data_IF_319488841242
#
_entry.id   IF_319488841242
#
_cell.length_a   1.000
_cell.length_b   1.000
_cell.length_c   1.000
_cell.angle_alpha   90.00
_cell.angle_beta   90.00
_cell.angle_gamma   90.00
#
_symmetry.space_group_name_H-M   'P 1'
#
loop_
_entity.id
_entity.type
_entity.pdbx_description
1 polymer ?
#
# COMPACT_ATOMS: atom_id res chain seq x y z
N UNK A 1 26.59 14.07 14.54
CA UNK A 1 26.56 13.79 13.68
C UNK A 1 25.26 12.92 13.09
N UNK A 2 25.25 13.32 12.42
CA UNK A 2 23.53 12.90 11.62
C UNK A 2 23.16 11.80 11.41
N UNK A 3 22.67 11.43 12.61
CA UNK A 3 21.44 9.71 12.60
C UNK A 3 20.92 9.84 11.03
N UNK A 4 21.10 8.61 10.83
CA UNK A 4 20.40 8.47 9.64
C UNK A 4 18.53 8.04 9.87
N UNK A 5 18.20 8.28 8.80
CA UNK A 5 16.57 7.68 8.92
C UNK A 5 16.16 6.42 9.48
N UNK A 6 17.40 5.33 8.79
CA UNK A 6 17.48 4.41 9.29
C UNK A 6 17.25 3.64 10.87
N UNK A 7 18.44 4.20 11.62
CA UNK A 7 19.11 4.52 12.93
C UNK A 7 18.25 5.25 13.43
N UNK A 8 17.79 6.05 12.96
CA UNK A 8 16.29 6.18 13.80
C UNK A 8 14.87 5.80 13.76
N UNK A 9 14.63 4.68 12.70
CA UNK A 9 13.99 3.81 12.94
C UNK A 9 13.83 3.06 13.74
N UNK A 10 14.98 2.37 14.22
CA UNK A 10 15.59 1.00 14.92
C UNK A 10 15.28 1.47 15.82
N UNK A 11 15.51 2.66 16.58
CA UNK A 11 15.73 3.32 17.73
C UNK A 11 14.32 3.70 18.68
N UNK A 12 13.56 4.04 17.23
CA UNK A 12 11.65 4.96 17.98
C UNK A 12 11.05 3.68 17.23
N UNK A 13 11.70 2.42 16.60
CA UNK A 13 10.17 1.42 16.77
C UNK A 13 10.89 0.02 17.20
N UNK A 14 11.26 -0.33 18.35
CA UNK A 14 11.66 -1.39 18.27
C UNK A 14 11.00 -2.12 18.98
N UNK A 15 11.43 -3.92 18.70
CA UNK A 15 10.53 -5.01 18.62
C UNK A 15 9.46 -4.97 19.79
N UNK A 16 8.58 -6.15 19.71
CA UNK A 16 7.50 -5.88 21.02
C UNK A 16 7.77 -7.53 20.90
N UNK A 17 6.54 -7.39 22.18
CA UNK A 17 5.93 -9.04 22.22
C UNK A 17 5.22 -9.64 20.95
N UNK A 18 5.24 -10.70 20.81
CA UNK A 18 4.05 -11.36 19.66
C UNK A 18 3.04 -11.29 19.74
N UNK A 19 2.46 -11.49 21.04
CA UNK A 19 1.26 -11.74 21.83
C UNK A 19 0.54 -10.46 21.75
N UNK A 20 1.28 -9.46 21.09
CA UNK A 20 0.10 -8.03 21.07
C UNK A 20 -0.47 -8.20 19.52
N UNK A 21 -0.58 -9.29 19.01
CA UNK A 21 -1.65 -9.81 17.91
C UNK A 21 -2.44 -10.84 18.19
N UNK A 22 -2.48 -11.11 19.32
CA UNK A 22 -3.63 -12.11 20.06
C UNK A 22 -4.80 -11.42 19.68
N UNK A 23 -5.54 -9.99 19.75
CA UNK A 23 -6.99 -9.59 19.82
C UNK A 23 -6.79 -9.30 18.23
N UNK A 24 -5.89 -8.99 17.82
CA UNK A 24 -5.89 -9.31 16.27
C UNK A 24 -6.57 -10.69 15.35
N UNK A 25 -5.94 -11.43 15.63
CA UNK A 25 -5.90 -13.00 15.64
C UNK A 25 -7.78 -13.29 15.81
N UNK A 26 -8.13 -13.13 17.23
CA UNK A 26 -9.91 -12.92 17.78
C UNK A 26 -10.57 -12.44 16.55
N UNK A 27 -10.36 -10.59 16.74
CA UNK A 27 -10.83 -10.08 15.70
C UNK A 27 -10.98 -10.42 14.42
N UNK A 28 -10.13 -10.85 13.65
CA UNK A 28 -9.68 -11.12 12.12
C UNK A 28 -10.40 -12.76 12.02
N UNK A 29 -10.27 -13.51 12.85
CA UNK A 29 -10.28 -14.82 12.68
C UNK A 29 -9.44 -15.39 11.51
N UNK A 30 -8.06 -14.93 11.82
CA UNK A 30 -7.05 -14.93 11.07
C UNK A 30 -6.00 -15.44 11.53
N UNK A 31 -4.92 -16.59 10.92
CA UNK A 31 -3.10 -16.38 11.38
C UNK A 31 -2.90 -15.48 11.32
N UNK A 32 -2.51 -14.90 10.31
CA UNK A 32 -2.09 -13.44 10.33
C UNK A 32 -0.75 -13.70 8.99
N UNK A 33 -0.96 -14.65 8.60
CA UNK A 33 -0.14 -15.30 7.36
C UNK A 33 0.36 -13.91 6.41
N UNK A 34 -1.04 -13.07 6.01
CA UNK A 34 -0.83 -12.01 5.26
C UNK A 34 -0.85 -10.36 5.66
N UNK A 35 -1.29 -10.49 7.01
CA UNK A 35 -1.67 -9.50 7.41
C UNK A 35 -3.21 -9.67 8.21
N UNK A 36 -3.72 -9.32 9.47
CA UNK A 36 -5.01 -9.59 10.02
C UNK A 36 -6.11 -8.17 9.34
N UNK A 37 -6.83 -9.04 8.32
CA UNK A 37 -8.09 -7.80 7.69
C UNK A 37 -9.09 -7.75 8.83
N UNK A 38 -9.18 -6.61 9.57
CA UNK A 38 -10.10 -6.36 10.32
C UNK A 38 -11.22 -6.18 9.76
N UNK A 39 -12.69 -6.15 10.88
CA UNK A 39 -14.05 -5.73 10.27
C UNK A 39 -14.03 -4.11 10.20
N UNK A 40 -15.67 -3.74 9.76
CA UNK A 40 -15.11 -2.38 9.48
C UNK A 40 -15.16 -1.38 10.86
N UNK A 41 -15.34 -1.78 12.08
CA UNK A 41 -15.34 -0.90 13.45
C UNK A 41 -15.05 0.26 13.51
N UNK A 42 -15.65 1.65 13.81
CA UNK A 42 -17.00 1.61 13.68
C UNK A 42 -17.89 1.38 11.93
N UNK A 43 -16.62 1.78 10.84
CA UNK A 43 -16.66 2.28 9.41
C UNK A 43 -15.24 1.66 8.59
N UNK A 44 -15.02 1.56 7.88
CA UNK A 44 -13.59 1.61 7.29
C UNK A 44 -14.20 1.87 5.49
N UNK A 45 -12.61 2.50 5.75
CA UNK A 45 -12.62 2.83 3.62
C UNK A 45 -11.25 1.45 3.00
N UNK A 46 -11.31 1.48 1.60
CA UNK A 46 -10.08 1.04 1.17
C UNK A 46 -9.26 2.38 1.26
N UNK A 47 -8.46 2.54 1.44
CA UNK A 47 -6.88 3.18 0.84
C UNK A 47 -6.43 2.58 -0.71
N UNK A 48 -6.86 3.53 -1.45
CA UNK A 48 -6.20 2.34 -3.37
C UNK A 48 -4.64 2.79 -3.36
N UNK A 49 -3.69 1.55 -3.56
CA UNK A 49 -2.71 2.17 -3.80
C UNK A 49 -2.48 2.69 -4.80
N UNK A 50 -1.86 3.68 -5.08
CA UNK A 50 -1.72 4.41 -6.37
C UNK A 50 -0.89 3.95 -7.35
N UNK A 51 -1.43 4.27 -8.78
CA UNK A 51 -0.98 3.99 -10.09
C UNK A 51 -0.60 4.73 -10.84
N UNK A 52 0.47 4.87 -11.55
CA UNK A 52 0.84 5.89 -12.91
C UNK A 52 0.40 5.41 -14.00
N UNK A 53 0.16 6.63 -14.64
CA UNK A 53 0.18 6.90 -16.28
C UNK A 53 1.49 7.69 -17.00
N UNK A 54 1.88 7.14 -18.00
CA UNK A 54 2.95 7.77 -18.72
C UNK A 54 2.07 8.81 -19.59
N UNK A 55 2.88 10.19 -20.28
CA UNK A 55 2.56 10.95 -21.07
C UNK A 55 1.82 10.21 -22.31
N UNK A 56 2.49 9.36 -22.63
CA UNK A 56 2.05 8.91 -24.04
C UNK A 56 0.59 7.98 -23.62
N UNK A 57 0.24 7.86 -22.86
CA UNK A 57 -1.08 6.92 -22.54
C UNK A 57 -1.01 5.73 -22.54
N UNK A 58 -2.10 4.81 -22.25
CA UNK A 58 -1.76 3.44 -21.87
C UNK A 58 -1.48 2.77 -23.47
N UNK A 59 -0.52 2.61 -23.72
CA UNK A 59 -0.09 1.75 -25.10
C UNK A 59 -0.47 0.23 -25.48
N UNK A 60 -0.78 -0.03 -26.52
CA UNK A 60 -1.16 -1.47 -27.22
C UNK A 60 -0.72 -2.34 -26.61
N UNK A 61 0.88 -1.96 -25.90
CA UNK A 61 2.03 -2.93 -26.10
C UNK A 61 1.91 -3.28 -24.62
N UNK A 62 1.62 -4.54 -23.87
CA UNK A 62 1.85 -4.98 -22.42
C UNK A 62 3.40 -4.58 -22.10
N UNK A 63 3.49 -4.36 -20.73
CA UNK A 63 5.05 -4.57 -20.29
C UNK A 63 5.51 -5.37 -20.31
N UNK A 64 5.14 -7.05 -20.11
CA UNK A 64 5.76 -8.09 -20.28
C UNK A 64 6.55 -7.82 -21.85
N UNK A 65 5.66 -7.49 -22.90
CA UNK A 65 5.90 -7.81 -24.69
C UNK A 65 6.90 -6.37 -25.16
N UNK A 66 7.06 -5.26 -23.99
CA UNK A 66 8.14 -4.74 -24.13
C UNK A 66 8.99 -5.03 -23.43
N UNK A 67 9.15 -5.69 -22.60
CA UNK A 67 10.28 -6.25 -21.95
C UNK A 67 11.10 -7.52 -22.43
N UNK A 68 10.65 -7.72 -22.91
CA UNK A 68 11.12 -8.94 -24.20
C UNK A 68 11.17 -8.33 -25.30
N UNK A 69 10.92 -7.07 -25.78
CA UNK A 69 11.23 -6.59 -27.09
C UNK A 69 12.66 -5.70 -26.64
N UNK A 70 12.87 -5.12 -25.80
CA UNK A 70 14.11 -4.88 -25.09
C UNK A 70 15.38 -5.71 -24.72
N UNK A 71 14.70 -7.24 -23.99
CA UNK A 71 15.88 -7.77 -23.73
C UNK A 71 16.90 -8.57 -24.59
N UNK A 72 15.64 -8.37 -26.13
CA UNK A 72 16.05 -8.86 -27.39
C UNK A 72 16.71 -7.30 -28.30
N UNK A 73 17.24 -6.64 -27.51
CA UNK A 73 18.53 -5.59 -27.96
C UNK A 73 17.58 -4.83 -28.49
N UNK A 74 16.35 -4.52 -28.00
CA UNK A 74 15.17 -3.31 -28.75
C UNK A 74 15.26 -2.23 -27.99
N UNK A 75 15.48 -0.81 -28.35
CA UNK A 75 15.36 0.50 -27.57
C UNK A 75 13.79 1.53 -27.57
N UNK A 76 14.54 2.71 -27.44
CA UNK A 76 13.33 3.53 -27.65
C UNK A 76 12.45 3.49 -28.70
N UNK A 77 13.12 3.02 -30.21
CA UNK A 77 12.39 2.85 -31.25
C UNK A 77 11.22 1.61 -30.90
N UNK A 78 10.94 1.12 -29.84
CA UNK A 78 9.88 0.22 -29.88
C UNK A 78 8.40 1.07 -29.86
N UNK A 79 8.49 1.75 -28.95
CA UNK A 79 7.94 2.56 -28.64
C UNK A 79 8.40 4.67 -28.59
N UNK A 80 8.37 4.80 -29.61
CA UNK A 80 9.20 6.10 -29.78
C UNK A 80 8.95 6.84 -28.55
N UNK A 81 9.60 7.68 -27.44
CA UNK A 81 9.41 8.62 -26.56
C UNK A 81 8.98 7.65 -25.41
N UNK A 82 9.09 6.54 -25.34
CA UNK A 82 9.47 5.69 -24.22
C UNK A 82 10.58 4.88 -24.34
N UNK A 83 11.50 5.79 -23.06
CA UNK A 83 12.41 5.07 -22.63
C UNK A 83 12.34 3.84 -21.89
N UNK A 84 12.85 2.49 -22.25
CA UNK A 84 13.21 1.51 -21.19
C UNK A 84 13.77 1.58 -19.59
N UNK A 85 14.57 3.02 -19.61
CA UNK A 85 15.03 3.24 -18.58
C UNK A 85 13.63 3.86 -17.54
N UNK A 86 12.90 4.55 -18.06
CA UNK A 86 11.72 5.47 -17.54
C UNK A 86 10.69 3.88 -17.06
N UNK A 87 10.53 2.89 -17.30
CA UNK A 87 9.53 2.27 -17.68
C UNK A 87 10.21 0.56 -16.35
N UNK A 88 11.45 0.57 -16.36
CA UNK A 88 12.23 -0.62 -15.85
C UNK A 88 12.79 -0.14 -14.50
N UNK A 89 12.74 0.97 -14.55
CA UNK A 89 13.39 1.69 -13.05
C UNK A 89 12.86 2.47 -12.28
N UNK A 90 12.86 2.26 -11.05
CA UNK A 90 12.13 2.64 -9.46
C UNK A 90 11.31 1.86 -9.33
N UNK A 91 10.46 2.04 -7.95
CA UNK A 91 9.72 0.75 -6.78
C UNK A 91 8.77 1.06 -7.86
N UNK A 92 7.85 -0.15 -8.48
CA UNK A 92 6.00 0.30 -8.61
C UNK A 92 5.68 0.88 -7.35
N UNK A 93 4.51 1.62 -8.11
CA UNK A 93 3.37 2.61 -7.18
C UNK A 93 4.37 4.11 -6.76
N UNK A 94 5.87 3.92 -7.05
CA UNK A 94 6.41 5.20 -6.56
C UNK A 94 6.31 6.32 -7.81
N UNK A 95 5.93 7.40 -7.67
CA UNK A 95 6.72 8.56 -8.81
C UNK A 95 7.66 8.03 -9.38
N UNK A 96 7.28 7.77 -10.90
CA UNK A 96 8.76 7.44 -12.00
C UNK A 96 9.11 8.75 -12.50
N UNK A 97 8.80 9.98 -11.95
CA UNK A 97 9.53 11.30 -12.84
C UNK A 97 8.43 12.07 -13.63
N UNK A 98 9.05 13.08 -13.95
CA UNK A 98 7.68 14.14 -14.26
C UNK A 98 6.72 13.55 -15.93
N UNK A 99 7.38 12.47 -16.55
CA UNK A 99 6.52 12.12 -17.34
C UNK A 99 5.38 11.52 -16.99
N UNK A 100 5.61 10.93 -15.72
CA UNK A 100 4.55 9.95 -15.19
C UNK A 100 2.98 10.52 -14.24
N UNK A 101 2.03 10.56 -14.47
CA UNK A 101 0.77 11.10 -13.96
C UNK A 101 0.27 10.35 -12.96
N UNK A 102 0.13 10.82 -11.36
CA UNK A 102 -0.99 9.91 -11.12
C UNK A 102 -2.10 9.56 -11.48
N UNK A 103 -2.50 8.19 -11.83
CA UNK A 103 -3.77 7.73 -12.43
C UNK A 103 -4.76 7.07 -11.43
N UNK A 104 -6.14 7.76 -11.68
CA UNK A 104 -6.51 7.96 -10.55
C UNK A 104 -7.60 6.19 -10.55
N UNK A 105 -8.29 5.56 -9.85
CA UNK A 105 -8.51 4.16 -9.37
C UNK A 105 -10.09 4.46 -10.28
N UNK A 106 -10.44 5.70 -9.94
CA UNK A 106 -12.03 6.13 -10.53
C UNK A 106 -11.39 6.48 -11.95
N UNK A 107 -11.18 7.03 -12.28
CA UNK A 107 -10.57 7.70 -13.82
C UNK A 107 -10.22 6.31 -14.49
N UNK A 108 -9.25 5.36 -14.28
CA UNK A 108 -9.55 4.11 -14.99
C UNK A 108 -10.59 3.26 -15.22
N UNK A 109 -11.11 3.12 -13.78
CA UNK A 109 -13.00 1.97 -14.06
C UNK A 109 -13.53 2.71 -14.99
N UNK A 110 -13.72 4.54 -15.07
CA UNK A 110 -14.43 4.95 -15.71
C UNK A 110 -14.52 4.64 -17.28
N UNK A 111 -12.96 4.91 -17.61
CA UNK A 111 -12.39 4.74 -18.69
C UNK A 111 -12.48 2.65 -19.68
N UNK A 112 -12.40 2.07 -18.52
CA UNK A 112 -12.52 0.59 -19.09
C UNK A 112 -14.21 -0.31 -18.64
N UNK A 113 -14.69 0.66 -17.84
CA UNK A 113 -16.13 0.41 -17.58
C UNK A 113 -16.15 -0.79 -16.01
N UNK A 114 -14.52 -1.26 -15.73
CA UNK A 114 -14.36 -2.49 -14.91
C UNK A 114 -14.65 -1.51 -13.49
N UNK A 115 -14.98 -2.51 -12.67
CA UNK A 115 -15.70 -2.19 -11.02
C UNK A 115 -13.71 -1.65 -10.03
N UNK A 116 -13.94 -0.89 -9.54
CA UNK A 116 -12.70 -1.03 -8.73
C UNK A 116 -12.32 -1.54 -7.71
N UNK A 117 -13.37 -2.64 -7.18
CA UNK A 117 -13.74 -3.20 -6.51
C UNK A 117 -14.35 -4.35 -6.82
N UNK A 118 -14.37 -5.07 -7.60
CA UNK A 118 -15.25 -6.35 -7.78
C UNK A 118 -15.82 -7.55 -6.93
N UNK A 119 -14.98 -7.50 -5.94
CA UNK A 119 -15.61 -8.74 -4.94
C UNK A 119 -15.34 -7.87 -3.63
N UNK A 120 -15.38 -6.35 -3.70
CA UNK A 120 -15.36 -5.92 -2.74
C UNK A 120 -13.83 -5.80 -1.87
N UNK A 121 -12.76 -6.38 -2.79
CA UNK A 121 -11.15 -6.35 -2.79
C UNK A 121 -10.43 -5.78 -3.33
N UNK A 122 -9.79 -4.74 -3.81
CA UNK A 122 -8.68 -4.39 -4.45
C UNK A 122 -7.85 -5.13 -4.76
N UNK A 123 -7.85 -5.85 -5.91
CA UNK A 123 -6.41 -6.84 -6.32
C UNK A 123 -6.14 -6.78 -7.62
N UNK A 124 -5.19 -7.54 -7.91
CA UNK A 124 -5.16 -8.28 -9.37
C UNK A 124 -6.20 -8.56 -10.62
N UNK A 125 -7.02 -8.45 -9.89
CA UNK A 125 -8.59 -8.84 -10.65
C UNK A 125 -9.04 -7.72 -10.97
N UNK A 126 -8.75 -6.34 -10.09
CA UNK A 126 -10.13 -4.98 -10.35
C UNK A 126 -9.87 -4.11 -11.44
N UNK A 127 -8.61 -4.68 -12.49
CA UNK A 127 -8.99 -4.31 -13.87
C UNK A 127 -9.12 -5.86 -15.29
N UNK A 128 -10.07 -6.56 -14.90
CA UNK A 128 -10.34 -7.42 -15.98
C UNK A 128 -10.19 -6.97 -17.35
N UNK A 129 -10.15 -6.23 -17.99
CA UNK A 129 -10.11 -6.00 -19.11
C UNK A 129 -8.95 -5.37 -19.78
N UNK A 130 -8.12 -5.15 -18.78
CA UNK A 130 -6.70 -4.79 -19.14
C UNK A 130 -5.48 -5.61 -19.50
N UNK A 131 -6.32 -6.61 -18.32
CA UNK A 131 -5.22 -8.06 -18.16
C UNK A 131 -5.26 -8.73 -19.61
N UNK A 132 -4.35 -8.33 -20.55
CA UNK A 132 -3.77 -9.41 -21.47
C UNK A 132 -3.18 -10.55 -20.62
N UNK A 133 -2.48 -11.52 -21.14
CA UNK A 133 -1.91 -13.04 -20.83
C UNK A 133 -0.73 -11.83 -20.29
N UNK A 134 -0.32 -11.03 -20.85
CA UNK A 134 1.22 -10.28 -20.88
C UNK A 134 1.28 -9.20 -20.14
N UNK A 135 0.35 -8.86 -18.84
CA UNK A 135 0.15 -8.13 -18.38
C UNK A 135 0.01 -6.43 -18.30
N UNK A 136 -0.27 -5.32 -17.73
CA UNK A 136 -0.70 -4.44 -17.51
C UNK A 136 0.14 -3.74 -19.27
N UNK A 137 -0.79 -2.76 -19.66
CA UNK A 137 -0.82 -1.85 -20.85
C UNK A 137 1.00 -0.86 -20.35
N UNK A 138 2.03 -1.19 -20.91
CA UNK A 138 3.48 -0.92 -20.40
C UNK A 138 3.83 0.73 -20.16
N UNK A 139 2.35 1.96 -21.02
CA UNK A 139 2.25 3.12 -20.43
C UNK A 139 1.84 2.96 -19.11
N UNK A 140 0.95 2.07 -18.40
CA UNK A 140 0.32 2.31 -17.20
C UNK A 140 1.54 1.61 -16.09
N UNK A 141 2.15 1.91 -14.93
CA UNK A 141 2.75 1.77 -13.79
C UNK A 141 1.64 1.19 -12.91
N UNK A 142 1.05 -0.22 -12.37
CA UNK A 142 -0.17 -0.61 -11.80
C UNK A 142 0.41 -0.52 -10.20
N UNK A 143 -0.70 -0.10 -9.47
CA UNK A 143 -0.41 -0.33 -7.98
C UNK A 143 0.51 -1.37 -7.33
N UNK A 144 1.15 -1.14 -6.29
CA UNK A 144 2.08 -1.48 -5.26
C UNK A 144 0.98 -3.21 -4.96
N UNK A 145 1.70 -4.25 -4.83
CA UNK A 145 1.04 -5.26 -4.46
C UNK A 145 1.82 -5.28 -2.99
N UNK A 146 0.53 -5.38 -1.54
CA UNK A 146 1.11 -5.47 -0.40
C UNK A 146 1.95 -4.24 0.59
N UNK A 147 2.28 -3.59 -0.32
CA UNK A 147 2.72 -1.92 0.49
C UNK A 147 1.99 -1.12 -0.11
N UNK A 148 2.10 0.45 0.55
CA UNK A 148 2.14 1.56 -0.13
C UNK A 148 3.34 1.92 -0.29
N UNK A 149 3.18 3.37 -1.10
CA UNK A 149 4.35 4.15 -1.30
C UNK A 149 4.04 4.85 -0.38
N UNK A 150 5.23 5.79 -0.26
CA UNK A 150 6.32 6.80 0.46
C UNK A 150 5.13 7.86 0.78
N UNK A 151 4.53 8.42 -0.44
CA UNK A 151 4.27 9.60 -0.48
C UNK A 151 2.70 9.10 0.28
N UNK A 152 1.57 8.18 -0.28
CA UNK A 152 0.51 7.60 0.24
C UNK A 152 0.55 7.39 1.88
N UNK A 153 1.92 6.44 1.94
CA UNK A 153 2.15 6.20 3.87
C UNK A 153 2.32 7.29 4.42
N UNK A 154 2.94 8.48 4.07
CA UNK A 154 3.08 9.74 4.94
C UNK A 154 2.05 10.11 4.94
N UNK A 155 1.13 10.56 3.65
CA UNK A 155 -0.13 10.60 3.45
C UNK A 155 -1.56 10.44 4.74
N UNK A 156 -1.02 8.84 4.81
CA UNK A 156 -1.93 8.00 5.55
C UNK A 156 -1.56 8.16 7.22
N UNK A 157 -0.13 8.17 7.63
CA UNK A 157 0.33 8.51 8.62
C UNK A 157 -0.03 10.04 9.69
N UNK A 158 -0.09 11.22 8.18
CA UNK A 158 -0.53 12.43 8.72
C UNK A 158 -1.89 13.04 9.00
N UNK A 159 -3.03 11.56 8.23
CA UNK A 159 -4.63 11.46 8.22
C UNK A 159 -4.72 10.78 9.73
N UNK A 160 -4.01 9.78 10.01
CA UNK A 160 -4.34 9.34 11.29
C UNK A 160 -3.74 9.84 12.43
N UNK A 161 -2.73 10.74 12.50
CA UNK A 161 -2.20 11.98 13.29
C UNK A 161 -3.64 13.16 13.73
N UNK A 162 -3.59 13.45 12.63
CA UNK A 162 -5.44 14.49 12.71
C UNK A 162 -6.31 14.01 13.51
N UNK A 163 -6.40 12.66 13.11
CA UNK A 163 -7.62 11.88 13.64
C UNK A 163 -7.78 10.77 14.85
N UNK A 164 -6.47 10.68 15.43
CA UNK A 164 -5.95 10.25 17.11
C UNK A 164 -6.30 11.11 17.84
N UNK A 165 -6.68 10.47 19.11
CA UNK A 165 -6.73 11.31 20.58
C UNK A 165 -5.39 12.15 21.00
N UNK A 166 -4.71 11.40 20.64
CA UNK A 166 -3.23 11.77 21.79
C UNK A 166 -2.70 12.49 19.91
N UNK A 167 -2.91 12.39 18.92
CA UNK A 167 -1.80 13.08 17.89
C UNK A 167 -0.78 12.51 17.75
N UNK A 168 0.09 12.90 17.59
CA UNK A 168 1.22 12.62 17.52
C UNK A 168 1.90 11.39 18.48
N UNK A 169 1.90 11.93 19.78
CA UNK A 169 1.68 10.94 20.96
C UNK A 169 0.96 9.97 21.13
N UNK A 170 0.19 9.67 19.63
CA UNK A 170 -0.53 8.03 20.17
C UNK A 170 0.26 6.92 19.83
N UNK A 171 0.34 6.09 20.40
CA UNK A 171 0.96 4.81 20.67
C UNK A 171 0.77 4.07 20.08
N UNK A 172 1.29 3.03 19.00
CA UNK A 172 0.44 2.48 17.85
C UNK A 172 1.55 0.75 18.15
N UNK A 173 1.31 -0.15 17.65
CA UNK A 173 1.66 -0.94 16.99
C UNK A 173 2.09 -1.29 15.56
N UNK A 174 3.14 -1.94 15.22
CA UNK A 174 3.32 -2.33 13.59
C UNK A 174 3.69 -3.82 13.59
N UNK A 175 2.90 -4.54 12.93
CA UNK A 175 2.88 -5.91 12.16
C UNK A 175 3.49 -6.15 11.10
N UNK A 176 4.44 -7.24 10.49
CA UNK A 176 4.90 -7.50 9.42
C UNK A 176 4.49 -9.02 9.35
N UNK A 177 3.97 -9.27 7.87
CA UNK A 177 3.24 -10.80 8.35
C UNK A 177 4.62 -11.94 7.66
N UNK A 178 5.02 -12.88 8.39
CA UNK A 178 5.82 -13.54 8.02
C UNK A 178 6.38 -13.49 6.44
N UNK A 179 5.27 -13.65 5.48
CA UNK A 179 5.90 -13.72 3.81
C UNK A 179 6.55 -12.49 3.49
N UNK A 180 6.54 -11.22 4.26
CA UNK A 180 7.16 -10.46 4.14
C UNK A 180 8.76 -10.64 4.55
N UNK A 181 8.49 -10.96 5.82
CA UNK A 181 9.95 -11.60 6.47
C UNK A 181 10.85 -13.26 5.93
N UNK A 182 10.13 -13.36 4.68
CA UNK A 182 10.96 -14.63 4.21
C UNK A 182 10.65 -15.92 4.63
N UNK A 183 9.13 -16.03 4.97
CA UNK A 183 9.03 -17.29 6.12
C UNK A 183 9.88 -17.82 6.39
N UNK A 184 10.48 -17.20 7.60
CA UNK A 184 11.89 -17.49 8.60
C UNK A 184 10.70 -18.20 9.82
N UNK A 185 9.91 -17.31 10.32
CA UNK A 185 9.72 -18.19 11.65
C UNK A 185 7.24 -17.30 11.29
N UNK A 186 6.91 -18.27 11.93
CA UNK A 186 5.29 -18.27 11.79
C UNK A 186 4.68 -18.81 13.47
N UNK A 187 5.89 -18.81 14.24
CA UNK A 187 5.17 -18.39 15.92
C UNK A 187 5.95 -17.80 16.33
N UNK A 188 6.79 -16.45 15.79
CA UNK A 188 7.37 -15.51 16.88
C UNK A 188 6.76 -14.57 15.85
N UNK A 189 5.73 -13.78 15.32
CA UNK A 189 4.89 -12.80 15.00
C UNK A 189 6.14 -11.38 15.33
N UNK A 190 6.09 -10.60 14.08
CA UNK A 190 7.25 -9.72 14.30
C UNK A 190 6.81 -8.16 14.14
N UNK A 191 5.78 -8.03 15.66
CA UNK A 191 5.57 -6.72 15.83
C UNK A 191 6.72 -5.78 16.56
N UNK A 192 6.64 -4.60 16.14
CA UNK A 192 7.29 -3.57 16.63
C UNK A 192 6.10 -2.26 17.36
N UNK A 193 6.71 -1.81 18.47
CA UNK A 193 6.04 -1.01 18.80
C UNK A 193 6.44 0.85 18.95
N UNK A 194 5.52 1.55 19.02
CA UNK A 194 6.05 3.32 18.59
C UNK A 194 4.79 4.41 18.75
N UNK A 195 4.97 5.20 18.15
CA UNK A 195 4.30 6.43 17.78
C UNK A 195 4.09 6.91 16.53
N UNK A 196 3.07 7.54 16.64
CA UNK A 196 2.77 8.04 14.69
C UNK A 196 3.32 9.04 14.57
N UNK A 197 3.98 10.26 15.92
CA UNK A 197 5.34 11.23 15.50
C UNK A 197 6.23 10.15 14.74
N UNK A 198 6.69 9.07 14.96
CA UNK A 198 7.99 8.44 14.05
C UNK A 198 7.20 7.16 13.19
N UNK A 199 5.70 6.89 12.93
CA UNK A 199 5.43 6.27 12.01
C UNK A 199 5.57 6.29 11.07
N UNK A 200 6.48 7.03 10.34
CA UNK A 200 6.71 8.04 8.79
C UNK A 200 8.02 7.31 8.53
N UNK A 201 9.10 7.04 9.84
CA UNK A 201 9.81 6.56 9.87
C UNK A 201 10.13 5.07 9.35
N UNK A 202 9.01 4.32 9.29
CA UNK A 202 8.80 2.76 9.24
C UNK A 202 8.90 2.33 8.21
N UNK A 203 9.06 3.35 7.18
CA UNK A 203 9.20 2.99 5.79
C UNK A 203 10.29 2.74 5.21
N UNK A 204 11.30 3.42 6.78
CA UNK A 204 12.53 3.46 6.37
C UNK A 204 13.84 2.28 7.17
N UNK A 205 12.79 1.84 7.59
CA UNK A 205 13.40 0.53 8.83
C UNK A 205 13.86 -0.19 7.78
N UNK A 206 15.34 -0.35 8.34
CA UNK A 206 16.71 -1.20 7.89
C UNK A 206 15.94 -2.82 7.69
N UNK A 207 15.35 -3.31 8.50
CA UNK A 207 14.70 -4.78 8.67
C UNK A 207 13.71 -5.17 7.67
N UNK A 208 12.96 -4.36 7.61
CA UNK A 208 11.65 -4.60 6.60
C UNK A 208 11.67 -4.87 5.24
N UNK A 209 12.84 -4.75 5.14
CA UNK A 209 13.05 -4.74 3.48
C UNK A 209 12.36 -3.98 2.42
N UNK A 210 11.70 -2.51 2.69
CA UNK A 210 11.15 -1.38 2.07
C UNK A 210 10.32 -1.51 2.11
N UNK A 211 9.07 -2.34 2.90
CA UNK A 211 7.66 -2.64 3.01
C UNK A 211 7.42 -1.83 4.17
N UNK A 212 5.72 -1.39 3.84
CA UNK A 212 4.99 -0.93 4.99
C UNK A 212 4.41 -2.21 5.77
N UNK A 213 4.28 -1.63 6.95
CA UNK A 213 3.35 -2.66 8.08
C UNK A 213 2.17 -3.48 7.16
N UNK A 214 1.74 -5.01 7.63
CA UNK A 214 0.80 -5.60 7.07
C UNK A 214 0.14 -5.12 8.16
N UNK A 215 0.10 -4.64 9.42
CA UNK A 215 -0.77 -4.26 10.37
C UNK A 215 -0.18 -2.99 10.85
N UNK A 216 -0.80 -1.37 11.43
CA UNK A 216 -0.70 -1.29 12.29
C UNK A 216 -2.04 -0.49 13.15
N UNK A 217 -1.71 -0.26 14.36
CA UNK A 217 -3.09 -0.21 15.16
C UNK A 217 -2.79 1.06 16.10
N UNK A 218 -3.48 1.50 16.74
CA UNK A 218 -3.47 2.79 17.89
C UNK A 218 -3.58 1.15 19.02
N UNK A 219 -2.88 1.85 20.29
CA UNK A 219 -2.56 0.97 21.35
C UNK A 219 -4.00 0.89 22.03
N UNK A 220 -5.04 1.71 21.96
CA UNK A 220 -5.97 1.92 22.52
C UNK A 220 -7.37 0.74 21.61
N UNK A 221 -6.84 0.74 20.54
CA UNK A 221 -7.72 0.00 19.24
C UNK A 221 -8.78 0.56 18.70
N UNK A 222 -8.52 2.16 19.05
CA UNK A 222 -9.69 2.90 18.27
C UNK A 222 -9.72 2.86 17.19
N UNK A 223 -8.90 2.19 16.14
CA UNK A 223 -8.12 2.12 14.76
C UNK A 223 -7.57 1.28 14.71
N UNK A 224 -7.46 0.50 13.75
CA UNK A 224 -6.32 -0.59 12.72
C UNK A 224 -6.65 -0.54 11.24
N UNK A 225 -5.38 -0.84 10.67
CA UNK A 225 -5.22 -0.84 9.45
C UNK A 225 -4.74 -1.96 8.94
N UNK A 226 -4.84 -2.63 7.57
CA UNK A 226 -4.35 -4.10 7.11
C UNK A 226 -4.33 -3.58 5.47
N UNK A 227 -2.78 -3.89 5.22
CA UNK A 227 -2.41 -4.49 3.85
C UNK A 227 -1.91 -5.61 3.87
N UNK A 228 -3.12 -6.21 2.98
CA UNK A 228 -2.90 -7.99 3.17
C UNK A 228 -1.96 -8.05 1.72
N UNK A 229 -0.37 -9.40 1.50
CA UNK A 229 0.09 -9.03 0.69
C UNK A 229 -0.03 -9.05 -0.54
N UNK A 230 -1.64 -9.71 -0.52
CA UNK A 230 -1.90 -9.61 -2.32
C UNK A 230 -2.72 -8.67 -3.07
N UNK A 231 -2.83 -7.86 -1.70
CA UNK A 231 -3.72 -6.17 -2.35
C UNK A 231 -2.98 -5.25 -2.86
N UNK A 232 -4.01 -4.54 -3.39
CA UNK A 232 -3.99 -3.25 -4.15
C UNK A 232 -4.22 -2.10 -3.18
N UNK A 233 -4.54 -2.25 -2.14
CA UNK A 233 -5.20 -1.14 -1.32
C UNK A 233 -4.95 -1.97 0.22
N UNK A 234 -4.66 -0.66 0.70
CA UNK A 234 -4.99 -0.60 2.60
C UNK A 234 -6.26 -0.21 2.95
N UNK A 235 -6.69 -1.31 3.50
CA UNK A 235 -7.89 -1.25 4.24
C UNK A 235 -7.72 -0.30 5.95
N UNK A 236 -8.30 0.42 6.39
CA UNK A 236 -8.61 1.01 7.33
C UNK A 236 -9.91 0.68 8.11
N UNK A 237 -9.87 0.54 9.39
CA UNK A 237 -11.09 1.01 10.07
C UNK A 237 -10.72 1.41 11.21
N UNK A 238 -11.49 2.11 11.86
CA UNK A 238 -12.09 2.90 12.69
C UNK A 238 -13.46 4.03 12.84
N UNK A 239 -13.11 5.26 13.57
CA UNK A 239 -14.22 5.58 13.94
C UNK A 239 -14.39 6.66 12.50
N UNK A 240 -15.87 7.15 11.80
CA UNK A 240 -16.35 7.33 10.78
C UNK A 240 -15.84 8.71 10.43
N UNK A 241 -15.51 9.75 11.72
CA UNK A 241 -14.50 11.22 11.37
C UNK A 241 -13.08 10.55 10.38
N UNK A 242 -12.43 9.42 11.22
CA UNK A 242 -10.94 9.16 10.28
C UNK A 242 -11.14 8.88 8.90
N UNK A 243 -12.61 7.97 9.01
CA UNK A 243 -13.35 7.63 7.50
C UNK A 243 -13.36 8.38 6.19
N UNK A 244 -14.07 9.38 6.69
CA UNK A 244 -14.67 10.50 6.03
C UNK A 244 -13.19 11.09 5.76
N UNK A 245 -12.45 11.62 6.52
CA UNK A 245 -11.09 12.02 6.26
C UNK A 245 -10.01 11.20 5.08
N UNK A 246 -10.49 9.99 4.67
CA UNK A 246 -9.57 9.55 3.82
C UNK A 246 -9.83 9.70 2.77
N UNK A 247 -12.00 9.82 2.44
CA UNK A 247 -13.04 9.68 1.42
C UNK A 247 -12.44 11.09 1.00
N UNK A 248 -12.24 11.96 1.67
CA UNK A 248 -12.03 13.45 1.21
C UNK A 248 -11.12 14.08 1.31
N UNK A 249 -9.66 13.21 1.12
CA UNK A 249 -8.41 13.59 0.74
C UNK A 249 -8.05 13.95 -0.54
N UNK A 250 -7.59 14.59 -0.95
CA UNK A 250 -7.01 14.90 -2.58
C UNK A 250 -5.80 14.08 -2.99
N UNK A 251 -4.77 13.86 -1.90
CA UNK A 251 -3.82 13.04 -2.20
C UNK A 251 -3.74 11.58 -1.96
N UNK A 252 -4.37 11.09 -1.19
CA UNK A 252 -4.69 9.43 -1.07
C UNK A 252 -6.37 9.05 -2.07
N UNK A 253 -6.40 8.21 -2.67
CA UNK A 253 -7.42 7.76 -3.32
C UNK A 253 -8.53 6.80 -2.40
N UNK A 254 -9.75 6.58 -1.77
CA UNK A 254 -10.38 5.94 -0.78
C UNK A 254 -11.97 5.98 -1.47
N UNK A 255 -12.18 4.38 -0.97
CA UNK A 255 -13.38 3.79 -1.16
C UNK A 255 -14.24 3.11 0.01
N UNK A 256 -14.73 3.76 0.59
CA UNK A 256 -15.98 3.23 1.81
C UNK A 256 -16.34 1.81 1.12
N UNK A 257 -16.34 0.94 2.34
CA UNK A 257 -16.94 -0.07 2.41
C UNK A 257 -18.03 -0.43 2.52
N UNK A 258 -19.10 -0.66 1.76
CA UNK A 258 -20.63 -0.93 1.60
C UNK A 258 -20.99 -1.57 2.52
N UNK A 259 -20.37 -2.19 3.58
CA UNK A 259 -20.82 -3.06 4.61
C UNK A 259 -20.74 -2.78 6.17
N UNK A 260 -20.66 -1.29 6.24
CA UNK A 260 -21.17 -0.29 7.31
C UNK A 260 -22.60 -0.38 8.37
N UNK A 261 -23.51 -1.47 7.41
CA UNK A 261 -24.48 -1.97 8.18
C UNK A 261 -24.62 -3.40 9.08
#
# INVERSE_FOLDING_TARGET
MNETSAALATARWPLTAAGETDWLRDLADDDGLTGFMPPALPDAAWVLHSMYEHELGPTDMSYVAYQRAVLNGGGPEIIPGLDPADVFGGTPGEPRGPRWRRLRWAELSRRTGDPVAPEGRPCYRSFPSLREPSGWPVGIDGPSEGSLDRTDWNRLVDILTEHSPQGAETRCLAYYNPLLQKAEDFDNLHVRAGTLADAKALYDHPEEDGWTPSNLWAQDRSWVLCTDYDLWATKVAGPAPLVEALLNDTEIEALRLPWAL
#
